data_IF_645890740208
#
_entry.id   IF_645890740208
#
_cell.length_a   1.000
_cell.length_b   1.000
_cell.length_c   1.000
_cell.angle_alpha   90.00
_cell.angle_beta   90.00
_cell.angle_gamma   90.00
#
_symmetry.space_group_name_H-M   'P 1'
#
loop_
_entity.id
_entity.type
_entity.pdbx_description
1 polymer ?
#
# COMPACT_ATOMS: atom_id res chain seq x y z
N UNK A 1 9.96 -22.01 15.89
CA UNK A 1 9.86 -20.53 16.56
C UNK A 1 8.27 -21.01 15.58
N UNK A 2 7.54 -21.40 16.46
CA UNK A 2 5.88 -21.33 16.02
C UNK A 2 5.48 -19.80 15.63
N UNK A 3 5.03 -19.83 14.18
CA UNK A 3 4.58 -18.67 13.93
C UNK A 3 2.97 -18.19 14.82
N UNK A 4 3.15 -16.61 15.06
CA UNK A 4 1.97 -16.10 15.84
C UNK A 4 0.60 -16.30 15.07
N UNK A 5 -0.55 -16.86 16.00
CA UNK A 5 -1.92 -17.00 14.88
C UNK A 5 -2.60 -15.37 14.69
N UNK A 6 -3.09 -15.40 13.46
CA UNK A 6 -3.55 -14.17 12.79
C UNK A 6 -4.43 -13.64 14.11
N UNK A 7 -4.96 -14.05 15.08
CA UNK A 7 -5.79 -13.52 16.14
C UNK A 7 -4.68 -13.16 17.04
N UNK A 8 -3.78 -13.89 17.23
CA UNK A 8 -2.49 -12.78 18.27
C UNK A 8 -1.69 -11.65 17.43
N UNK A 9 -2.01 -11.42 16.65
CA UNK A 9 -0.84 -11.12 15.89
C UNK A 9 -2.63 -9.56 15.70
N UNK A 10 -3.42 -9.56 15.43
CA UNK A 10 -4.94 -9.24 15.67
C UNK A 10 -4.53 -8.30 16.70
N UNK A 11 -4.59 -8.81 18.21
CA UNK A 11 -4.63 -8.32 19.34
C UNK A 11 -3.64 -7.36 19.51
N UNK A 12 -2.47 -8.12 19.08
CA UNK A 12 -1.06 -6.82 19.53
C UNK A 12 -1.09 -5.71 18.80
N UNK A 13 -1.98 -6.03 17.52
CA UNK A 13 -1.82 -4.52 16.29
C UNK A 13 -2.71 -3.72 17.32
N UNK A 14 -3.61 -4.11 17.65
CA UNK A 14 -4.69 -2.78 18.58
C UNK A 14 -3.96 -2.66 19.52
N UNK A 15 -3.80 -3.27 20.54
CA UNK A 15 -2.58 -3.05 22.17
C UNK A 15 -1.55 -1.99 21.92
N UNK A 16 -0.98 -1.62 20.53
CA UNK A 16 0.21 -1.01 20.02
C UNK A 16 -0.17 0.23 19.83
N UNK A 17 -1.72 0.45 19.62
CA UNK A 17 -1.98 2.22 19.36
C UNK A 17 -1.84 2.84 21.05
N UNK A 18 -2.21 3.77 20.96
CA UNK A 18 -2.05 4.95 22.02
C UNK A 18 -3.09 5.10 22.06
N UNK A 19 -3.26 5.20 23.47
CA UNK A 19 -4.99 5.45 24.72
C UNK A 19 -5.53 6.35 23.78
N UNK A 20 -5.25 7.12 22.95
CA UNK A 20 -6.14 8.64 22.16
C UNK A 20 -6.40 7.70 21.22
N UNK A 21 -6.14 6.79 20.57
CA UNK A 21 -6.62 6.07 19.45
C UNK A 21 -8.10 6.56 18.81
N UNK A 22 -8.71 6.20 18.14
CA UNK A 22 -10.32 5.87 17.35
C UNK A 22 -10.39 4.64 16.69
N UNK A 23 -11.41 4.63 16.69
CA UNK A 23 -12.11 3.54 16.43
C UNK A 23 -11.28 3.37 14.96
N UNK A 24 -11.24 4.55 14.07
CA UNK A 24 -10.78 4.62 12.78
C UNK A 24 -9.26 4.21 12.74
N UNK A 25 -8.64 4.66 13.91
CA UNK A 25 -7.25 4.44 14.18
C UNK A 25 -6.91 2.67 14.14
N UNK A 26 -7.66 1.83 14.30
CA UNK A 26 -7.78 0.79 14.52
C UNK A 26 -7.95 0.06 13.38
N UNK A 27 -9.19 0.49 12.62
CA UNK A 27 -9.47 0.09 11.38
C UNK A 27 -8.48 0.19 10.25
N UNK A 28 -7.80 1.43 10.35
CA UNK A 28 -6.74 1.82 9.50
C UNK A 28 -5.50 0.78 10.11
N UNK A 29 -5.46 -0.09 11.24
CA UNK A 29 -4.30 -0.78 11.36
C UNK A 29 -4.31 -1.79 11.08
N UNK A 30 -5.26 -2.51 11.18
CA UNK A 30 -6.02 -4.00 10.89
C UNK A 30 -6.07 -3.91 9.38
N UNK A 31 -6.48 -2.99 8.55
CA UNK A 31 -6.02 -2.54 7.43
C UNK A 31 -4.83 -2.96 6.68
N UNK A 32 -3.87 -1.86 7.16
CA UNK A 32 -1.93 -2.03 6.83
C UNK A 32 -1.99 -3.37 7.11
N UNK A 33 -2.22 -4.15 8.65
CA UNK A 33 -1.44 -5.36 8.98
C UNK A 33 -2.17 -6.57 7.44
N UNK A 34 -3.55 -6.47 7.36
CA UNK A 34 -3.99 -7.41 5.99
C UNK A 34 -2.94 -6.97 4.67
N UNK A 35 -3.03 -5.82 4.13
CA UNK A 35 -2.13 -5.78 3.08
C UNK A 35 -0.75 -6.32 3.33
N UNK A 36 -0.21 -6.13 4.85
CA UNK A 36 1.54 -6.95 4.46
C UNK A 36 1.30 -8.06 4.89
N UNK A 37 -0.01 -8.52 4.75
CA UNK A 37 -0.12 -10.60 5.12
C UNK A 37 -0.35 -10.43 3.91
N UNK A 38 -0.87 -9.90 2.86
CA UNK A 38 -1.09 -10.53 1.55
C UNK A 38 -0.11 -9.90 0.67
N UNK A 39 0.41 -8.83 0.91
CA UNK A 39 1.87 -9.04 0.36
C UNK A 39 2.96 -9.69 -0.15
N UNK A 40 2.95 -10.67 1.88
CA UNK A 40 4.30 -11.59 1.64
C UNK A 40 3.78 -12.97 1.37
N UNK A 41 2.68 -12.96 1.18
CA UNK A 41 1.89 -14.07 0.41
C UNK A 41 1.87 -14.04 -0.96
N UNK A 42 1.23 -13.28 -1.61
CA UNK A 42 2.15 -12.71 -3.04
C UNK A 42 3.62 -13.10 -2.72
N UNK A 43 4.36 -12.36 -2.41
CA UNK A 43 5.99 -12.70 -2.23
C UNK A 43 6.31 -14.22 -2.42
N UNK A 44 5.67 -15.22 -1.84
CA UNK A 44 6.21 -16.44 -1.26
C UNK A 44 5.41 -17.17 -2.38
N UNK A 45 4.42 -16.31 -3.22
CA UNK A 45 3.71 -17.23 -4.46
C UNK A 45 4.44 -16.63 -5.94
N UNK A 46 5.28 -15.78 -5.65
CA UNK A 46 6.14 -15.75 -6.80
C UNK A 46 5.52 -13.92 -7.12
N UNK A 47 4.77 -13.69 -6.94
CA UNK A 47 3.95 -12.89 -7.91
C UNK A 47 4.63 -10.66 -7.04
N UNK A 48 5.36 -11.29 -7.89
CA UNK A 48 6.13 -9.82 -7.77
C UNK A 48 6.77 -9.80 -8.95
N UNK A 49 7.17 -8.03 -9.08
CA UNK A 49 7.23 -7.73 -10.96
C UNK A 49 8.83 -7.08 -10.59
N UNK A 50 9.68 -7.29 -11.64
CA UNK A 50 10.82 -7.09 -11.66
C UNK A 50 10.84 -5.04 -11.68
N UNK A 51 12.24 -4.92 -11.25
CA UNK A 51 12.46 -3.35 -10.77
C UNK A 51 11.89 -2.63 -12.15
N UNK A 52 12.69 -3.08 -13.14
CA UNK A 52 12.89 -2.45 -14.21
C UNK A 52 11.28 -1.93 -14.73
N UNK A 53 10.51 -3.04 -14.69
CA UNK A 53 8.62 -3.25 -14.78
C UNK A 53 8.32 -1.84 -13.80
N UNK A 54 8.43 -1.98 -13.14
CA UNK A 54 8.17 -1.21 -11.72
C UNK A 54 8.58 0.39 -12.02
N UNK A 55 9.78 0.68 -12.40
CA UNK A 55 10.48 1.72 -13.24
C UNK A 55 9.12 2.72 -14.37
N UNK A 56 9.13 1.33 -15.44
CA UNK A 56 8.47 1.58 -16.44
C UNK A 56 7.22 2.05 -15.96
N UNK A 57 6.21 1.54 -15.40
CA UNK A 57 4.89 1.68 -14.78
C UNK A 57 4.94 3.03 -13.98
N UNK A 58 5.74 3.51 -13.00
CA UNK A 58 5.73 4.58 -12.63
C UNK A 58 5.97 5.77 -13.30
N UNK A 59 7.30 5.86 -14.46
CA UNK A 59 7.19 6.93 -15.37
C UNK A 59 6.26 6.98 -16.25
N UNK A 60 5.40 6.20 -16.81
CA UNK A 60 3.89 6.31 -17.05
C UNK A 60 2.71 6.89 -16.31
N UNK A 61 2.91 6.52 -15.56
CA UNK A 61 1.73 7.44 -14.38
C UNK A 61 2.00 8.73 -14.27
N UNK A 62 3.26 8.81 -14.39
CA UNK A 62 3.55 10.91 -14.31
C UNK A 62 3.31 11.24 -14.92
N UNK A 63 3.53 10.57 -16.73
CA UNK A 63 3.52 11.29 -17.66
C UNK A 63 2.02 10.74 -18.01
N UNK A 64 1.07 10.89 -17.50
CA UNK A 64 -0.58 10.62 -17.49
C UNK A 64 -1.06 11.68 -16.81
N UNK A 65 -0.25 11.67 -15.65
CA UNK A 65 -0.80 13.16 -14.59
C UNK A 65 -0.07 14.39 -15.07
N UNK A 66 0.75 14.27 -15.66
CA UNK A 66 0.79 15.82 -16.35
C UNK A 66 -0.20 16.53 -16.78
N UNK A 67 -0.62 17.90 -16.97
CA UNK A 67 -1.04 18.52 -17.50
C UNK A 67 -0.78 19.27 -18.98
N UNK A 68 -1.62 18.38 -19.95
CA UNK A 68 -1.09 18.92 -21.21
C UNK A 68 -1.18 20.46 -21.27
N UNK A 69 -0.26 21.40 -21.06
CA UNK A 69 0.03 22.57 -21.15
C UNK A 69 -0.15 22.72 -22.99
N UNK A 70 0.20 22.13 -23.21
CA UNK A 70 0.18 22.35 -25.23
C UNK A 70 -1.53 22.93 -25.64
N UNK A 71 -2.62 22.82 -25.03
CA UNK A 71 -3.64 22.99 -25.75
C UNK A 71 -4.41 24.17 -25.03
N UNK A 72 -3.56 25.17 -24.66
CA UNK A 72 -4.13 26.57 -24.37
C UNK A 72 -3.53 27.54 -26.04
N UNK A 73 -2.32 27.05 -26.27
CA UNK A 73 -1.69 28.20 -26.83
C UNK A 73 -2.16 28.28 -28.54
N UNK A 74 -3.18 27.43 -28.98
CA UNK A 74 -4.22 26.99 -29.87
C UNK A 74 -5.36 27.99 -30.62
N UNK A 75 -5.40 29.23 -29.50
CA UNK A 75 -6.55 30.18 -29.12
C UNK A 75 -5.68 31.14 -28.54
N UNK A 76 -5.34 32.15 -29.47
CA UNK A 76 -4.78 33.44 -29.58
C UNK A 76 -4.62 34.21 -30.75
#
# INVERSE_FOLDING_TARGET
>A
MSQPTSKTKIVRAVEELPETATIEDAIERLTFLHKIEVGLKQSREGKTVPLDEVEARLKRRRQSQQPTERKRSARG
#
